data_IF_607318702999
#
_entry.id   IF_607318702999
#
_cell.length_a   1.000
_cell.length_b   1.000
_cell.length_c   1.000
_cell.angle_alpha   90.00
_cell.angle_beta   90.00
_cell.angle_gamma   90.00
#
_symmetry.space_group_name_H-M   'P 1'
#
loop_
_entity.id
_entity.type
_entity.pdbx_description
1 polymer ?
#
# COMPACT_ATOMS: atom_id res chain seq x y z
N UNK A 1 -8.81 6.15 -9.42
CA UNK A 1 -8.43 6.71 -8.04
C UNK A 1 -7.52 5.57 -7.26
N UNK A 2 -6.19 6.56 -6.55
CA UNK A 2 -5.60 5.25 -5.97
C UNK A 2 -6.03 5.69 -4.37
N UNK A 3 -5.73 4.43 -3.37
CA UNK A 3 -5.67 4.73 -1.99
C UNK A 3 -5.11 3.73 -1.28
N UNK A 4 -4.56 3.33 0.05
CA UNK A 4 -4.31 2.61 0.56
C UNK A 4 -5.03 1.67 1.34
N UNK A 5 -4.86 0.48 1.40
CA UNK A 5 -5.81 -0.09 1.53
C UNK A 5 -5.03 -1.28 3.08
N UNK A 6 -5.71 -1.45 3.69
CA UNK A 6 -5.30 -2.33 4.62
C UNK A 6 -5.97 -3.32 5.66
N UNK A 7 -5.47 -4.25 5.87
CA UNK A 7 -6.31 -5.91 5.78
C UNK A 7 -5.48 -6.56 7.18
N UNK A 8 -6.18 -7.00 8.15
CA UNK A 8 -5.89 -7.41 9.33
C UNK A 8 -6.04 -9.01 9.23
N UNK A 9 -4.60 -9.83 9.47
CA UNK A 9 -4.79 -11.12 9.20
C UNK A 9 -3.92 -11.79 10.40
N UNK A 10 -4.30 -12.62 11.17
CA UNK A 10 -3.78 -13.23 12.24
C UNK A 10 -2.94 -11.59 13.12
N UNK A 11 -3.60 -10.95 13.34
CA UNK A 11 -3.08 -10.11 14.25
C UNK A 11 -2.26 -9.25 14.21
N UNK A 12 -2.21 -9.66 12.18
CA UNK A 12 -1.03 -8.57 11.49
C UNK A 12 -1.79 -7.47 10.48
N UNK A 13 -0.97 -6.23 10.14
CA UNK A 13 -1.83 -5.72 9.58
C UNK A 13 -0.88 -5.50 8.30
N UNK A 14 -1.46 -5.44 7.03
CA UNK A 14 -0.99 -5.53 5.58
C UNK A 14 -1.54 -4.50 4.53
N UNK A 15 -0.68 -4.01 3.98
CA UNK A 15 -0.78 -2.22 3.82
C UNK A 15 -0.58 -3.06 2.01
N UNK A 16 -1.88 -2.52 1.32
CA UNK A 16 -1.63 -2.74 -0.10
C UNK A 16 -1.79 -1.03 -0.92
N UNK A 17 -1.10 -1.02 -1.86
CA UNK A 17 -1.92 0.57 -2.97
C UNK A 17 -2.67 -0.28 -3.78
N UNK A 18 -3.91 0.22 -3.73
CA UNK A 18 -5.21 -0.21 -5.25
C UNK A 18 -4.93 0.91 -5.40
N UNK A 19 -5.57 0.81 -6.61
CA UNK A 19 -5.90 1.52 -7.77
C UNK A 19 -7.37 1.23 -8.14
N UNK A 20 -8.56 2.06 -8.04
CA UNK A 20 -9.56 1.51 -8.93
C UNK A 20 -9.60 2.20 -10.17
N UNK A 21 -10.28 1.69 -10.94
CA UNK A 21 -10.49 2.07 -12.33
C UNK A 21 -11.96 1.72 -12.70
N UNK A 22 -12.45 1.96 -13.93
CA UNK A 22 -13.62 1.86 -14.51
C UNK A 22 -13.78 0.65 -15.68
N UNK A 23 -13.93 -0.42 -15.59
CA UNK A 23 -13.77 -1.79 -16.80
C UNK A 23 -15.17 -2.13 -17.32
N UNK A 24 -15.32 -1.94 -18.39
CA UNK A 24 -16.66 -2.49 -19.02
C UNK A 24 -17.86 -1.67 -17.91
N UNK A 25 -17.57 -0.38 -17.85
CA UNK A 25 -18.65 0.24 -17.15
C UNK A 25 -18.62 0.26 -15.31
N UNK A 26 -17.90 -1.26 -15.20
CA UNK A 26 -17.99 -1.57 -13.55
C UNK A 26 -16.68 -0.85 -12.94
N UNK A 27 -17.06 -0.60 -11.91
CA UNK A 27 -16.01 -0.03 -10.97
C UNK A 27 -15.19 -1.62 -10.26
N UNK A 28 -13.78 -1.71 -11.11
CA UNK A 28 -13.26 -2.66 -10.10
C UNK A 28 -11.79 -2.16 -9.59
N UNK A 29 -11.37 -2.81 -8.56
CA UNK A 29 -10.51 -2.64 -8.04
C UNK A 29 -9.54 -3.42 -8.25
N UNK A 30 -7.95 -3.04 -8.63
CA UNK A 30 -6.35 -3.64 -8.79
C UNK A 30 -5.55 -3.54 -7.73
N UNK A 31 -5.24 -4.27 -7.27
CA UNK A 31 -3.80 -4.19 -6.33
C UNK A 31 -2.42 -3.38 -7.52
N UNK A 32 -1.97 -2.76 -6.82
CA UNK A 32 -0.72 -2.11 -7.86
C UNK A 32 0.32 -2.39 -6.62
N UNK A 33 0.70 -2.55 -5.69
CA UNK A 33 1.69 -2.55 -4.54
C UNK A 33 1.78 -3.62 -3.77
N UNK A 34 1.67 -4.21 -3.46
CA UNK A 34 1.93 -4.87 -1.77
C UNK A 34 2.94 -3.86 -0.89
N UNK A 35 2.91 -3.39 -0.14
CA UNK A 35 3.86 -2.66 0.93
C UNK A 35 4.75 -2.89 2.15
N UNK A 36 3.80 -4.09 2.43
CA UNK A 36 4.05 -4.68 3.78
C UNK A 36 3.33 -4.58 4.90
N UNK A 37 4.10 -5.23 5.93
CA UNK A 37 3.58 -5.17 7.43
C UNK A 37 3.68 -3.76 7.63
N UNK A 38 2.86 -3.54 9.41
CA UNK A 38 3.02 -2.41 9.55
C UNK A 38 4.36 -2.44 10.26
N UNK A 39 4.76 -3.46 10.98
CA UNK A 39 7.09 -3.21 10.77
C UNK A 39 7.73 -2.85 10.29
N UNK A 40 7.43 -2.75 8.68
CA UNK A 40 8.25 -2.89 7.87
C UNK A 40 8.14 -1.63 7.24
N UNK A 41 6.63 -1.14 7.57
CA UNK A 41 6.44 0.26 6.81
C UNK A 41 7.15 1.32 7.66
N UNK A 42 7.30 1.42 8.61
CA UNK A 42 8.43 2.29 9.60
C UNK A 42 9.83 2.34 9.15
N UNK A 43 10.58 1.25 9.31
CA UNK A 43 11.78 1.38 8.76
C UNK A 43 11.94 1.70 7.05
N UNK A 44 11.10 1.17 6.09
CA UNK A 44 10.94 1.72 4.64
C UNK A 44 10.60 2.85 4.72
N UNK A 45 9.68 3.99 5.70
CA UNK A 45 9.70 5.41 5.81
C UNK A 45 11.32 5.78 6.06
N UNK A 46 11.86 5.59 7.09
CA UNK A 46 13.42 6.22 7.49
C UNK A 46 14.09 5.82 6.58
N UNK A 47 14.04 4.69 5.95
CA UNK A 47 15.47 4.80 4.33
C UNK A 47 15.13 5.55 3.49
N UNK A 48 13.72 5.83 3.05
CA UNK A 48 13.24 6.86 2.40
C UNK A 48 13.44 8.08 2.45
N UNK A 49 13.51 8.70 4.37
CA UNK A 49 14.12 10.10 4.01
C UNK A 49 15.63 10.27 4.80
N UNK A 50 16.36 9.08 4.63
CA UNK A 50 17.73 9.41 4.56
C UNK A 50 18.41 9.16 3.43
N UNK A 51 17.53 9.47 2.21
CA UNK A 51 17.63 9.13 0.84
C UNK A 51 17.81 10.60 0.08
N UNK A 52 16.36 11.89 0.90
CA UNK A 52 16.37 12.87 0.51
C UNK A 52 17.46 13.90 0.89
N UNK A 53 18.18 13.45 2.03
CA UNK A 53 19.17 14.35 2.42
C UNK A 53 20.52 14.50 1.58
N UNK A 54 20.81 13.10 0.58
CA UNK A 54 21.72 12.89 -0.20
C UNK A 54 21.36 13.08 -1.50
#
# INVERSE_FOLDING_TARGET
MAFLRVKKINNNYYYYLVKSERIDGKVRQKVVKYIGKSKNLVSMIEDAEQKKDR
#
